data_IF_776757776648
#
_entry.id   IF_776757776648
#
_cell.length_a   1.000
_cell.length_b   1.000
_cell.length_c   1.000
_cell.angle_alpha   90.00
_cell.angle_beta   90.00
_cell.angle_gamma   90.00
#
_symmetry.space_group_name_H-M   'P 1'
#
loop_
_entity.id
_entity.type
_entity.pdbx_description
1 polymer ?
#
# COMPACT_ATOMS: atom_id res chain seq x y z
N UNK A 1 -3.48 -3.99 -7.08
CA UNK A 1 -2.83 -2.45 -7.01
C UNK A 1 -4.43 -2.22 -8.13
N UNK A 2 -5.23 -1.09 -7.95
CA UNK A 2 -5.76 -0.62 -8.42
C UNK A 2 -5.41 1.21 -7.99
N UNK A 3 -5.67 1.80 -9.46
CA UNK A 3 -5.13 3.25 -9.61
C UNK A 3 -6.66 4.06 -9.85
N UNK A 4 -7.11 5.05 -9.26
CA UNK A 4 -8.31 5.77 -9.58
C UNK A 4 -8.35 6.98 -9.37
N UNK A 5 -7.17 7.49 -9.83
CA UNK A 5 -6.82 8.97 -9.70
C UNK A 5 -7.63 10.14 -9.68
N UNK A 6 -8.08 10.60 -9.07
CA UNK A 6 -9.07 12.33 -8.82
C UNK A 6 -8.37 12.72 -7.52
N UNK A 7 -8.61 14.57 -7.68
CA UNK A 7 -7.87 15.70 -6.88
C UNK A 7 -9.33 15.39 -5.54
N UNK A 8 -8.66 15.61 -4.58
CA UNK A 8 -9.88 15.05 -3.23
C UNK A 8 -11.16 15.80 -3.49
N UNK A 9 -11.34 16.81 -4.12
CA UNK A 9 -12.77 17.43 -4.39
C UNK A 9 -13.68 16.91 -5.43
N UNK A 10 -12.62 15.86 -6.39
CA UNK A 10 -13.65 15.18 -7.13
C UNK A 10 -12.79 13.92 -6.80
N UNK A 11 -13.03 13.37 -5.74
CA UNK A 11 -12.37 11.79 -5.39
C UNK A 11 -13.95 11.28 -4.93
N UNK A 12 -14.41 10.45 -5.62
CA UNK A 12 -16.11 9.77 -4.94
C UNK A 12 -15.60 8.89 -4.32
N UNK A 13 -16.32 8.38 -3.50
CA UNK A 13 -16.24 6.98 -2.76
C UNK A 13 -16.00 5.83 -3.19
N UNK A 14 -16.39 5.47 -4.22
CA UNK A 14 -16.40 4.56 -5.06
C UNK A 14 -15.38 4.02 -6.00
N UNK A 15 -14.26 5.99 -5.93
CA UNK A 15 -12.85 5.54 -6.26
C UNK A 15 -11.41 5.31 -5.30
N UNK A 16 -12.34 6.03 -4.03
CA UNK A 16 -11.56 5.54 -2.75
C UNK A 16 -11.75 4.43 -2.62
N UNK A 17 -12.90 3.87 -2.30
CA UNK A 17 -12.35 2.42 -1.75
C UNK A 17 -11.69 1.11 -2.97
N UNK A 18 -12.52 1.77 -3.99
CA UNK A 18 -11.71 0.69 -5.31
C UNK A 18 -9.93 0.71 -5.69
N UNK A 19 -9.20 1.84 -4.94
CA UNK A 19 -7.53 2.27 -5.07
C UNK A 19 -7.15 1.60 -3.83
N UNK A 20 -8.31 1.76 -2.53
CA UNK A 20 -7.65 1.09 -0.93
C UNK A 20 -8.17 -0.09 -0.54
N UNK A 21 -8.65 -0.97 -1.30
CA UNK A 21 -9.35 -1.96 -0.76
C UNK A 21 -8.52 -2.89 -1.26
N UNK A 22 -7.84 -2.91 -2.50
CA UNK A 22 -7.11 -4.65 -2.49
C UNK A 22 -5.76 -4.12 -1.45
N UNK A 23 -5.33 -3.11 -1.10
CA UNK A 23 -4.10 -2.92 -0.46
C UNK A 23 -4.41 -3.09 1.12
N UNK A 24 -5.37 -2.18 1.76
CA UNK A 24 -5.98 -2.38 3.28
C UNK A 24 -6.73 -3.91 3.59
N UNK A 25 -7.48 -4.03 2.78
CA UNK A 25 -8.50 -5.47 2.61
C UNK A 25 -7.80 -6.56 2.37
N UNK A 26 -6.80 -6.45 1.49
CA UNK A 26 -5.92 -7.79 0.72
C UNK A 26 -4.47 -8.29 1.65
N UNK A 27 -3.95 -7.08 1.93
CA UNK A 27 -2.60 -7.31 3.34
C UNK A 27 -3.39 -7.33 4.55
N UNK A 28 -4.07 -7.22 5.28
CA UNK A 28 -4.60 -7.41 6.41
C UNK A 28 -5.33 -8.85 6.40
N UNK A 29 -6.39 -9.30 5.51
CA UNK A 29 -6.41 -10.76 5.11
C UNK A 29 -4.99 -11.59 5.35
N UNK A 30 -4.29 -11.39 4.72
CA UNK A 30 -3.09 -11.79 4.29
C UNK A 30 -2.21 -12.19 5.51
N UNK A 31 -2.35 -10.96 6.34
CA UNK A 31 -1.64 -10.89 7.70
C UNK A 31 -2.56 -11.76 8.48
N UNK A 32 -4.16 -11.82 8.93
CA UNK A 32 -4.34 -12.88 9.29
C UNK A 32 -4.25 -14.19 9.29
N UNK A 33 -4.22 -14.52 7.95
CA UNK A 33 -3.98 -15.81 7.49
C UNK A 33 -2.47 -16.20 7.30
N UNK A 34 -2.02 -15.91 7.38
CA UNK A 34 -0.36 -16.43 7.28
C UNK A 34 0.66 -16.81 8.90
N UNK A 35 0.39 -15.63 9.75
CA UNK A 35 1.02 -14.93 10.64
C UNK A 35 2.87 -15.33 10.79
N UNK A 36 3.04 -16.55 11.24
CA UNK A 36 4.73 -16.89 11.01
C UNK A 36 4.73 -17.68 9.56
N UNK A 37 4.04 -18.62 9.38
CA UNK A 37 4.10 -19.41 8.39
C UNK A 37 4.92 -19.37 7.02
N UNK A 38 5.61 -17.95 7.02
CA UNK A 38 6.34 -17.47 6.02
C UNK A 38 7.61 -17.09 6.06
N UNK A 39 8.61 -17.22 5.31
CA UNK A 39 9.49 -16.58 5.26
C UNK A 39 9.30 -14.99 4.71
N UNK A 40 8.90 -14.59 4.38
CA UNK A 40 8.72 -13.31 3.87
C UNK A 40 7.03 -13.06 3.26
N UNK A 41 7.32 -11.89 4.39
CA UNK A 41 5.87 -10.57 3.75
C UNK A 41 6.46 -9.97 3.44
N UNK A 42 6.41 -9.30 2.02
CA UNK A 42 6.68 -8.30 1.48
C UNK A 42 5.58 -7.39 0.97
N UNK A 43 5.53 -6.04 1.17
CA UNK A 43 4.31 -5.29 0.71
C UNK A 43 5.20 -4.00 -0.62
N UNK A 44 4.68 -3.91 -1.24
CA UNK A 44 4.88 -3.16 -2.29
C UNK A 44 4.21 -1.50 -2.28
N UNK A 45 4.89 -0.99 -2.13
CA UNK A 45 4.45 0.41 -1.56
C UNK A 45 4.81 1.14 -2.43
N UNK A 46 4.65 2.59 -2.09
CA UNK A 46 5.01 3.58 -2.73
C UNK A 46 5.45 4.90 -2.03
N UNK A 47 6.66 5.72 -2.33
CA UNK A 47 6.68 7.06 -1.84
C UNK A 47 5.87 8.32 -1.79
N UNK A 48 5.00 8.04 -2.53
CA UNK A 48 3.54 8.94 -3.16
C UNK A 48 2.96 8.40 -0.98
N UNK A 49 3.42 7.05 -0.77
CA UNK A 49 2.42 7.38 0.81
C UNK A 49 3.05 7.99 1.94
N UNK A 50 4.51 8.78 1.18
CA UNK A 50 5.22 8.99 2.26
C UNK A 50 5.13 10.59 2.05
N UNK A 51 5.33 10.90 0.99
CA UNK A 51 5.44 12.51 0.85
C UNK A 51 4.15 12.75 0.17
N UNK A 52 3.10 12.17 -0.53
CA UNK A 52 1.91 12.45 -1.38
C UNK A 52 2.31 12.29 -2.62
N UNK A 53 1.47 12.47 -3.51
CA UNK A 53 1.32 12.71 -5.16
C UNK A 53 -0.01 13.80 -5.17
N UNK A 54 -0.32 14.58 -6.12
CA UNK A 54 -1.29 14.94 -6.89
C UNK A 54 -2.29 14.44 -6.99
N UNK A 55 -3.28 14.05 -6.81
CA UNK A 55 -4.85 13.13 -7.25
C UNK A 55 -4.71 11.80 -6.78
N UNK A 56 -3.75 11.82 -5.70
CA UNK A 56 -3.56 10.57 -5.66
C UNK A 56 -3.57 10.15 -3.78
N UNK A 57 -4.67 10.83 -3.55
CA UNK A 57 -4.50 10.63 -1.88
C UNK A 57 -5.27 9.56 -1.16
N UNK A 58 -5.78 8.85 -2.22
CA UNK A 58 -6.45 7.23 -1.99
C UNK A 58 -5.57 6.28 -2.26
N UNK A 59 -4.52 6.26 -3.70
CA UNK A 59 -3.44 5.37 -3.50
C UNK A 59 -2.35 5.45 -2.30
N UNK A 60 -2.36 6.95 -1.90
CA UNK A 60 -1.25 7.36 -0.75
C UNK A 60 -1.82 6.99 0.67
N UNK A 61 -3.01 6.94 1.05
CA UNK A 61 -3.70 6.00 1.94
C UNK A 61 -3.60 4.36 2.41
N UNK A 62 -4.01 3.73 0.66
CA UNK A 62 -3.19 2.58 0.86
C UNK A 62 -1.84 1.77 1.03
N UNK A 63 -0.86 2.84 0.56
CA UNK A 63 0.33 2.51 0.68
C UNK A 63 1.07 2.71 1.82
N UNK A 64 0.58 3.89 2.43
CA UNK A 64 0.92 4.11 4.41
C UNK A 64 0.39 3.05 4.67
N UNK A 65 -0.61 2.44 4.86
CA UNK A 65 -1.55 1.60 5.17
C UNK A 65 -0.85 0.34 5.59
N UNK A 66 0.19 0.00 4.03
CA UNK A 66 0.93 -1.24 4.47
C UNK A 66 2.25 -0.95 4.68
N UNK A 67 2.55 0.21 4.67
CA UNK A 67 4.06 0.79 5.52
C UNK A 67 3.58 0.42 7.29
N UNK A 68 2.19 0.52 7.64
CA UNK A 68 1.74 0.52 9.04
C UNK A 68 1.37 -0.60 9.26
N UNK A 69 1.45 -1.52 8.29
CA UNK A 69 1.32 -2.85 8.58
C UNK A 69 2.19 -3.77 8.67
N UNK A 70 3.78 -2.91 8.14
CA UNK A 70 4.52 -3.99 7.90
C UNK A 70 5.24 -3.76 9.11
N UNK A 71 5.41 -2.08 9.61
CA UNK A 71 5.60 -2.13 11.50
C UNK A 71 4.96 -2.78 12.34
N UNK A 72 3.49 -2.47 12.42
CA UNK A 72 2.83 -3.73 13.39
C UNK A 72 3.18 -5.14 13.17
N UNK A 73 3.13 -5.75 11.91
CA UNK A 73 3.56 -7.62 12.04
C UNK A 73 4.80 -7.19 12.58
N UNK A 74 5.85 -6.09 12.12
CA UNK A 74 7.11 -6.57 13.12
C UNK A 74 7.44 -6.42 14.82
N UNK A 75 6.87 -5.58 14.98
CA UNK A 75 5.76 -5.37 16.19
C UNK A 75 5.55 -6.78 17.18
N UNK A 76 4.68 -7.11 16.29
CA UNK A 76 4.18 -8.74 16.93
C UNK A 76 5.23 -9.61 16.76
N UNK A 77 6.83 -9.55 16.22
CA UNK A 77 7.82 -10.71 15.73
C UNK A 77 7.25 -11.37 14.51
N UNK A 78 6.48 -10.94 13.85
CA UNK A 78 6.30 -11.10 12.42
C UNK A 78 6.86 -11.21 11.36
N UNK A 79 7.44 -11.58 10.27
CA UNK A 79 8.37 -11.33 9.21
C UNK A 79 7.48 -10.03 8.75
N UNK A 80 8.03 -9.33 8.32
CA UNK A 80 7.53 -7.72 7.24
C UNK A 80 8.43 -6.65 6.84
N UNK A 81 8.11 -6.70 5.56
CA UNK A 81 9.20 -5.60 5.19
C UNK A 81 8.10 -4.69 4.04
N UNK A 82 8.09 -3.58 4.22
CA UNK A 82 7.12 -2.73 2.83
C UNK A 82 7.96 -1.74 2.28
N UNK A 83 8.65 -1.74 0.89
CA UNK A 83 9.21 -1.08 -0.11
C UNK A 83 8.52 0.08 -0.83
N UNK A 84 8.82 1.28 -0.49
CA UNK A 84 8.74 2.44 -1.09
C UNK A 84 9.36 2.62 -2.62
N UNK A 85 8.75 1.87 -3.25
CA UNK A 85 9.23 2.58 -4.79
C UNK A 85 8.71 3.43 -5.73
N UNK A 86 9.99 4.19 -6.12
CA UNK A 86 9.37 5.13 -6.88
C UNK A 86 9.26 4.66 -8.39
N UNK A 87 8.93 5.35 -9.50
CA UNK A 87 9.19 4.92 -11.02
C UNK A 87 10.14 4.00 -11.37
N UNK A 88 9.36 2.45 -11.58
CA UNK A 88 9.35 1.21 -12.02
C UNK A 88 9.69 0.82 -13.41
N UNK A 89 10.54 0.84 -14.63
CA UNK A 89 10.62 1.03 -16.00
C UNK A 89 11.76 0.87 -15.82
N UNK A 90 12.29 0.36 -17.35
CA UNK A 90 13.55 0.49 -18.17
C UNK A 90 13.98 1.93 -18.07
N UNK A 91 15.17 1.92 -17.97
CA UNK A 91 16.13 3.70 -18.55
C UNK A 91 15.97 3.91 -19.82
N UNK A 92 15.16 4.65 -20.41
CA UNK A 92 15.28 5.11 -21.74
C UNK A 92 16.33 5.51 -22.13
N UNK A 93 17.44 5.01 -22.84
CA UNK A 93 18.94 5.71 -22.83
C UNK A 93 18.16 6.42 -24.37
#
# INVERSE_FOLDING_TARGET
MVLADAPLDNMTRAKGSAATAPKIKGSWSLHQILGQNVDFFVLLSSVSGTIGNSAQSNYSAGNTFDDSLAAHRRSLGLPAISLNLRHVGRPTL
#
